data_IF_032061578370
#
_entry.id   IF_032061578370
#
_cell.length_a   1.000
_cell.length_b   1.000
_cell.length_c   1.000
_cell.angle_alpha   90.00
_cell.angle_beta   90.00
_cell.angle_gamma   90.00
#
_symmetry.space_group_name_H-M   'P 1'
#
loop_
_entity.id
_entity.type
_entity.pdbx_description
1 polymer ?
#
# COMPACT_ATOMS: atom_id res chain seq x y z
N UNK A 1 -11.40 -31.41 40.36
CA UNK A 1 -11.47 -30.11 39.75
C UNK A 1 -11.68 -28.38 40.55
N UNK A 2 -12.56 -28.30 41.34
CA UNK A 2 -12.79 -27.21 41.96
C UNK A 2 -11.50 -26.46 42.74
N UNK A 3 -10.62 -27.22 43.25
CA UNK A 3 -9.52 -26.76 44.32
C UNK A 3 -8.16 -26.50 42.97
N UNK A 4 -8.46 -27.04 41.54
CA UNK A 4 -7.09 -26.71 41.07
C UNK A 4 -7.88 -25.21 40.28
N UNK A 5 -9.12 -25.09 40.11
CA UNK A 5 -9.57 -23.88 39.48
C UNK A 5 -9.53 -22.51 40.50
N UNK A 6 -9.66 -23.15 41.79
CA UNK A 6 -9.70 -21.88 42.73
C UNK A 6 -7.96 -21.75 42.91
N UNK A 7 -6.98 -22.24 42.91
CA UNK A 7 -5.62 -22.10 43.04
C UNK A 7 -5.13 -21.64 41.88
N UNK A 8 -5.81 -21.79 40.76
CA UNK A 8 -5.24 -21.20 39.54
C UNK A 8 -5.87 -19.61 39.59
N UNK A 9 -6.85 -19.38 39.93
CA UNK A 9 -7.63 -17.98 40.39
C UNK A 9 -6.97 -17.12 41.25
N UNK A 10 -6.54 -17.83 41.93
CA UNK A 10 -5.76 -17.05 43.21
C UNK A 10 -4.15 -16.74 42.78
N UNK A 11 -3.48 -17.67 41.82
CA UNK A 11 -2.13 -17.53 41.11
C UNK A 11 -2.52 -16.40 40.24
N UNK A 12 -3.53 -16.19 39.60
CA UNK A 12 -3.73 -15.47 38.20
C UNK A 12 -3.97 -13.81 39.43
N UNK A 13 -4.72 -14.11 40.36
CA UNK A 13 -4.54 -13.03 41.15
C UNK A 13 -3.41 -12.09 41.51
N UNK A 14 -2.63 -13.23 42.18
CA UNK A 14 -1.36 -12.61 42.85
C UNK A 14 -0.28 -11.91 42.08
N UNK A 15 -0.17 -12.82 40.28
CA UNK A 15 0.57 -12.47 39.27
C UNK A 15 0.29 -10.69 39.08
N UNK A 16 -1.48 -9.98 39.21
CA UNK A 16 -2.35 -9.42 38.65
C UNK A 16 -1.50 -8.05 39.42
N UNK A 17 -1.41 -8.46 40.93
CA UNK A 17 -0.62 -7.51 41.90
C UNK A 17 0.53 -7.29 41.69
N UNK A 18 1.00 -8.13 41.91
CA UNK A 18 2.78 -8.36 41.54
C UNK A 18 2.87 -7.22 40.03
N UNK A 19 2.32 -7.25 39.26
CA UNK A 19 2.25 -6.75 37.81
C UNK A 19 1.59 -5.35 38.08
N UNK A 20 0.67 -4.97 38.73
CA UNK A 20 0.50 -3.62 39.19
C UNK A 20 1.38 -2.72 40.09
N UNK A 21 1.98 -3.39 40.45
CA UNK A 21 3.42 -3.09 41.75
C UNK A 21 4.78 -2.56 40.84
N UNK A 22 4.76 -3.24 39.95
CA UNK A 22 5.99 -3.06 39.20
C UNK A 22 5.85 -2.01 38.03
N UNK A 23 6.72 -0.69 38.63
CA UNK A 23 6.81 0.58 37.64
C UNK A 23 6.71 0.03 36.08
N UNK A 24 8.17 -0.48 36.14
CA UNK A 24 8.55 -0.76 34.72
C UNK A 24 8.03 -1.29 33.98
N UNK A 25 7.31 -2.52 34.42
CA UNK A 25 5.90 -3.34 33.79
C UNK A 25 4.88 -2.66 33.30
N UNK A 26 4.38 -1.86 33.63
CA UNK A 26 3.83 -0.49 33.29
C UNK A 26 3.41 0.23 32.65
N UNK A 27 5.21 0.43 32.70
CA UNK A 27 5.34 1.54 31.78
C UNK A 27 5.89 0.79 30.33
N UNK A 28 6.23 -0.54 30.59
CA UNK A 28 6.04 -1.44 28.93
C UNK A 28 4.90 -1.24 28.54
N UNK A 29 3.74 -2.03 29.11
CA UNK A 29 2.45 -2.35 28.76
C UNK A 29 1.86 -0.75 28.19
N UNK A 30 1.75 0.14 28.85
CA UNK A 30 1.21 1.32 28.34
C UNK A 30 1.81 2.01 27.13
N UNK A 31 2.91 1.75 27.03
CA UNK A 31 3.96 2.33 25.72
C UNK A 31 3.90 1.35 24.81
N UNK A 32 3.74 0.12 25.34
CA UNK A 32 3.34 -1.09 23.98
C UNK A 32 1.89 -0.83 23.28
N UNK A 33 0.93 -0.73 24.17
CA UNK A 33 -0.46 -0.56 24.04
C UNK A 33 -1.11 1.37 23.62
N UNK A 34 -0.12 1.67 23.73
CA UNK A 34 -0.38 3.51 23.14
C UNK A 34 0.41 4.01 22.28
N UNK A 35 2.31 3.80 22.28
CA UNK A 35 2.86 4.43 21.47
C UNK A 35 3.48 3.62 20.21
N UNK A 36 3.47 2.46 20.53
CA UNK A 36 3.36 1.31 19.76
C UNK A 36 2.57 1.52 18.53
N UNK A 37 1.26 1.09 19.24
CA UNK A 37 0.13 0.75 18.07
C UNK A 37 -0.49 2.09 17.02
N UNK A 38 -0.26 3.94 17.96
CA UNK A 38 -0.38 4.66 17.77
C UNK A 38 0.80 5.02 16.24
N UNK A 39 1.98 4.58 16.55
CA UNK A 39 3.17 4.50 15.41
C UNK A 39 2.78 3.84 14.43
N UNK A 40 2.41 2.45 14.22
CA UNK A 40 2.47 1.60 13.57
C UNK A 40 1.12 1.84 12.71
N UNK A 41 -0.07 2.74 13.56
CA UNK A 41 -0.74 2.74 12.56
C UNK A 41 -0.68 4.08 11.89
N UNK A 42 -0.03 4.93 12.06
CA UNK A 42 0.58 6.15 11.46
C UNK A 42 1.93 6.39 10.29
N UNK A 43 2.67 5.64 10.87
CA UNK A 43 4.08 5.48 9.94
C UNK A 43 3.64 4.96 9.08
N UNK A 44 2.78 3.99 8.48
CA UNK A 44 2.88 3.66 7.01
C UNK A 44 1.95 4.37 6.69
N UNK A 45 1.86 5.87 5.58
CA UNK A 45 1.32 6.46 4.69
C UNK A 45 -0.15 5.36 3.79
N UNK A 46 -0.74 5.43 4.48
CA UNK A 46 -2.25 5.12 3.83
C UNK A 46 -2.75 4.46 2.65
N UNK A 47 -2.12 5.56 2.03
CA UNK A 47 -2.07 5.87 0.30
C UNK A 47 -1.48 6.94 -0.21
N UNK A 48 -1.66 6.22 -1.70
CA UNK A 48 -0.74 6.89 -2.54
C UNK A 48 -0.82 8.68 -2.83
N UNK A 49 -0.44 9.45 -2.17
CA UNK A 49 -0.65 10.89 -1.72
C UNK A 49 0.55 11.85 -2.39
N UNK A 50 -0.50 12.36 -3.66
CA UNK A 50 0.81 13.55 -4.53
C UNK A 50 2.10 13.31 -5.03
N UNK A 51 1.94 11.54 -5.28
CA UNK A 51 3.17 11.10 -5.91
C UNK A 51 3.68 11.71 -6.88
N UNK A 52 5.30 12.11 -6.85
CA UNK A 52 5.86 12.70 -8.31
C UNK A 52 5.72 11.66 -9.77
N UNK A 53 4.97 12.26 -10.52
CA UNK A 53 5.14 10.72 -11.77
C UNK A 53 5.52 11.73 -12.98
N UNK A 54 6.34 11.42 -13.34
CA UNK A 54 6.91 11.95 -14.71
C UNK A 54 6.07 11.14 -15.98
N UNK A 55 6.19 11.28 -17.29
CA UNK A 55 5.84 10.74 -18.53
C UNK A 55 6.92 10.75 -19.74
N UNK A 56 7.21 10.07 -20.43
CA UNK A 56 8.20 10.11 -21.81
C UNK A 56 7.28 9.37 -22.80
N UNK A 57 6.76 10.21 -23.22
CA UNK A 57 6.04 10.13 -24.53
C UNK A 57 6.58 9.87 -25.67
N UNK A 58 7.06 9.00 -26.45
CA UNK A 58 7.91 8.55 -27.16
C UNK A 58 6.77 8.34 -28.77
N UNK A 59 5.58 7.81 -28.42
CA UNK A 59 4.43 7.06 -29.47
C UNK A 59 3.40 8.66 -29.71
N UNK A 60 3.24 9.38 -29.20
CA UNK A 60 2.62 10.85 -29.22
C UNK A 60 1.29 10.79 -30.09
N UNK A 61 0.87 10.01 -29.60
CA UNK A 61 -0.69 9.14 -30.07
C UNK A 61 -1.88 9.62 -28.86
N UNK A 62 -3.48 9.70 -29.27
CA UNK A 62 -4.53 9.77 -28.32
C UNK A 62 -4.35 8.88 -27.36
N UNK A 63 -3.76 7.64 -27.56
CA UNK A 63 -3.84 6.91 -26.38
C UNK A 63 -2.77 7.07 -25.22
N UNK A 64 -1.55 7.38 -25.64
CA UNK A 64 -0.20 7.78 -24.82
C UNK A 64 -0.76 9.00 -24.07
N UNK A 65 -1.36 10.21 -24.79
CA UNK A 65 -2.31 11.44 -23.96
C UNK A 65 -3.29 11.36 -23.10
N UNK A 66 -4.11 10.05 -23.36
CA UNK A 66 -5.01 9.82 -22.57
C UNK A 66 -4.65 9.17 -21.11
N UNK A 67 -3.36 8.03 -21.53
CA UNK A 67 -2.41 7.50 -20.26
C UNK A 67 -1.99 8.60 -19.63
N UNK A 68 -1.48 9.21 -20.23
CA UNK A 68 -0.54 10.81 -19.42
C UNK A 68 -1.52 11.33 -18.65
N UNK A 69 -2.74 11.66 -19.32
CA UNK A 69 -3.83 12.62 -18.48
C UNK A 69 -4.72 11.52 -17.49
N UNK A 70 -4.46 10.41 -17.36
CA UNK A 70 -5.18 9.94 -16.55
C UNK A 70 -4.39 9.65 -14.91
N UNK A 71 -3.28 10.21 -15.03
CA UNK A 71 -2.31 10.21 -13.97
C UNK A 71 -2.88 12.31 -13.23
N UNK A 72 -3.59 11.84 -11.81
CA UNK A 72 -3.97 13.06 -11.27
C UNK A 72 -4.53 13.15 -9.80
N UNK A 73 -4.45 14.20 -9.13
CA UNK A 73 -4.32 14.04 -7.46
C UNK A 73 -6.20 13.02 -7.30
N UNK A 74 -5.85 12.77 -6.00
CA UNK A 74 -5.02 12.88 -5.10
C UNK A 74 -3.98 11.91 -4.94
N UNK A 75 -3.53 10.96 -5.71
CA UNK A 75 -2.74 9.67 -6.27
C UNK A 75 -1.71 10.65 -6.64
N UNK A 76 -1.56 11.03 -7.65
CA UNK A 76 -0.14 11.35 -8.64
C UNK A 76 -0.60 12.79 -8.58
N UNK A 77 0.99 13.80 -8.78
CA UNK A 77 1.11 15.33 -9.10
C UNK A 77 0.93 15.35 -10.71
N UNK A 78 0.48 16.40 -10.72
CA UNK A 78 0.52 16.45 -12.55
C UNK A 78 1.36 15.51 -12.91
N UNK A 79 1.51 15.10 -14.25
CA UNK A 79 2.73 14.12 -15.07
C UNK A 79 3.28 15.47 -15.38
N UNK A 80 4.80 15.40 -15.14
CA UNK A 80 5.77 16.10 -15.68
C UNK A 80 5.86 15.24 -17.32
N UNK A 81 5.48 15.97 -18.48
CA UNK A 81 6.01 15.45 -19.54
C UNK A 81 7.43 15.66 -19.93
N UNK A 82 8.12 14.80 -20.06
CA UNK A 82 9.96 14.77 -20.43
C UNK A 82 10.22 13.76 -21.11
N UNK A 83 12.04 14.08 -21.70
CA UNK A 83 12.71 13.11 -22.41
C UNK A 83 13.36 11.86 -21.38
N UNK A 84 13.67 10.97 -22.06
CA UNK A 84 14.29 10.07 -21.85
C UNK A 84 15.26 9.99 -21.18
N UNK A 85 16.27 11.25 -21.09
CA UNK A 85 17.75 11.46 -20.71
C UNK A 85 16.99 12.63 -19.08
N UNK A 86 15.98 13.34 -19.52
CA UNK A 86 15.54 13.94 -18.25
C UNK A 86 14.80 13.14 -17.53
N UNK A 87 13.84 11.63 -17.83
CA UNK A 87 13.78 11.02 -16.63
C UNK A 87 14.99 10.18 -15.99
N UNK A 88 15.76 9.94 -16.94
CA UNK A 88 16.89 8.96 -15.62
C UNK A 88 18.12 10.22 -14.48
N UNK A 89 17.91 11.63 -14.82
CA UNK A 89 18.46 12.38 -14.03
C UNK A 89 17.56 13.12 -13.08
N UNK A 90 16.41 13.22 -13.46
CA UNK A 90 15.09 13.23 -12.28
C UNK A 90 15.15 12.10 -11.24
N UNK A 91 15.08 11.09 -11.66
CA UNK A 91 14.99 9.86 -11.05
C UNK A 91 16.60 10.15 -9.90
N UNK A 92 17.22 10.09 -10.33
CA UNK A 92 18.81 10.13 -9.57
C UNK A 92 18.68 11.26 -8.91
N UNK A 93 18.37 12.59 -9.10
CA UNK A 93 17.94 13.73 -8.05
C UNK A 93 16.58 13.46 -6.99
N UNK A 94 15.83 12.12 -7.47
CA UNK A 94 14.84 12.11 -5.93
C UNK A 94 13.64 12.98 -6.59
N UNK A 95 13.30 14.00 -8.10
CA UNK A 95 12.55 14.52 -8.67
C UNK A 95 11.10 13.85 -9.05
N UNK A 96 11.32 12.55 -9.45
CA UNK A 96 10.16 11.41 -9.77
C UNK A 96 10.51 10.35 -8.85
N UNK A 97 9.11 9.61 -8.50
CA UNK A 97 8.78 8.56 -7.67
C UNK A 97 8.80 7.79 -9.04
N UNK A 98 7.95 7.85 -9.94
CA UNK A 98 7.44 7.38 -11.34
C UNK A 98 7.78 8.06 -11.85
N UNK A 99 8.37 7.12 -13.15
CA UNK A 99 8.70 7.50 -14.57
C UNK A 99 8.12 6.62 -15.48
N UNK A 100 7.25 6.58 -16.31
CA UNK A 100 6.32 5.90 -17.22
C UNK A 100 7.00 6.54 -18.76
N UNK A 101 7.85 5.36 -19.45
CA UNK A 101 7.95 5.33 -20.55
C UNK A 101 6.86 4.58 -21.73
N UNK A 102 6.06 5.33 -22.53
CA UNK A 102 5.51 4.65 -23.64
C UNK A 102 6.26 4.34 -25.23
N UNK A 103 6.39 3.83 -25.45
CA UNK A 103 7.75 3.47 -26.35
C UNK A 103 6.80 3.90 -27.64
N UNK A 104 7.07 4.28 -28.83
CA UNK A 104 6.84 4.77 -30.17
C UNK A 104 6.28 3.44 -31.12
N UNK A 105 4.84 3.61 -31.71
CA UNK A 105 4.26 3.05 -32.04
C UNK A 105 3.31 2.27 -31.14
N UNK A 106 3.40 2.82 -29.86
CA UNK A 106 2.65 2.08 -28.76
C UNK A 106 0.85 1.65 -28.84
N UNK A 107 0.74 3.17 -29.54
CA UNK A 107 -1.05 2.74 -29.73
C UNK A 107 -1.30 1.93 -31.24
N UNK A 108 -0.35 1.73 -32.23
CA UNK A 108 -0.35 1.19 -33.27
C UNK A 108 -0.91 -0.36 -33.57
N UNK A 109 0.04 -0.78 -32.19
CA UNK A 109 0.64 -2.32 -31.91
C UNK A 109 -0.50 -2.94 -30.71
N UNK A 110 -1.20 -2.00 -29.94
CA UNK A 110 -2.06 -2.03 -29.17
C UNK A 110 -3.42 -2.26 -29.86
N UNK A 111 -3.79 -1.58 -30.73
CA UNK A 111 -4.97 -1.46 -31.70
C UNK A 111 -4.75 -2.65 -32.84
N UNK A 112 -3.44 -3.18 -33.11
CA UNK A 112 -3.14 -4.51 -33.95
C UNK A 112 -3.29 -5.75 -33.38
N UNK A 113 -3.49 -5.46 -32.25
CA UNK A 113 -3.45 -6.97 -31.14
C UNK A 113 -2.06 -7.40 -31.17
N UNK A 114 -0.78 -6.60 -30.97
CA UNK A 114 0.23 -6.95 -30.66
C UNK A 114 1.17 -6.59 -29.85
N UNK A 115 2.24 -7.52 -29.22
CA UNK A 115 2.50 -7.45 -28.27
C UNK A 115 3.27 -5.64 -27.68
N UNK A 116 2.64 -5.15 -26.64
CA UNK A 116 3.17 -3.54 -26.80
C UNK A 116 3.50 -3.35 -25.12
N UNK A 117 4.29 -2.71 -24.90
CA UNK A 117 4.98 -3.04 -23.70
C UNK A 117 4.95 -1.42 -23.51
N UNK A 118 4.98 -0.77 -22.07
CA UNK A 118 5.17 0.19 -21.38
C UNK A 118 6.17 -0.13 -20.54
N UNK A 119 7.17 0.71 -20.09
CA UNK A 119 7.77 0.53 -19.36
C UNK A 119 7.74 1.55 -17.86
N UNK A 120 8.18 1.23 -16.79
CA UNK A 120 7.61 1.58 -15.20
C UNK A 120 9.11 1.81 -14.50
N UNK A 121 9.78 2.40 -14.51
CA UNK A 121 10.39 3.12 -13.90
C UNK A 121 9.69 3.30 -12.23
N UNK A 122 10.55 2.90 -11.31
CA UNK A 122 10.25 3.21 -9.65
C UNK A 122 11.23 3.18 -9.18
N UNK A 123 11.29 4.76 -7.98
CA UNK A 123 12.04 4.73 -6.84
C UNK A 123 11.58 4.09 -5.79
N UNK A 124 13.19 2.50 -5.55
CA UNK A 124 12.53 2.30 -4.19
C UNK A 124 12.85 2.40 -3.32
N UNK A 125 13.75 3.68 -3.53
CA UNK A 125 13.82 4.39 -2.01
C UNK A 125 12.97 4.78 -1.48
N UNK A 126 11.51 4.51 -1.77
CA UNK A 126 10.32 5.21 -1.17
C UNK A 126 9.21 3.97 -1.30
N UNK A 127 9.73 2.78 -0.77
CA UNK A 127 9.56 1.18 -0.76
C UNK A 127 7.63 1.03 -0.84
N UNK A 128 6.95 2.19 0.24
CA UNK A 128 6.12 1.77 0.04
C UNK A 128 4.81 2.62 -0.33
N UNK A 129 5.40 3.81 -0.96
CA UNK A 129 5.26 4.65 -2.16
C UNK A 129 4.91 3.90 -3.17
N UNK A 130 6.24 2.87 -3.61
CA UNK A 130 6.88 2.17 -4.98
C UNK A 130 5.56 0.81 -4.84
N UNK A 131 5.81 0.79 -4.03
CA UNK A 131 4.68 -0.71 -4.50
C UNK A 131 3.48 -0.33 -4.56
N UNK A 132 2.75 0.42 -3.57
CA UNK A 132 1.16 1.20 -3.70
C UNK A 132 1.45 1.66 -5.01
N UNK A 133 1.85 2.38 -5.80
CA UNK A 133 1.78 3.33 -6.57
C UNK A 133 1.93 2.71 -7.86
N UNK A 134 3.06 1.58 -8.14
CA UNK A 134 2.80 0.48 -9.12
C UNK A 134 1.88 -0.33 -9.74
N UNK A 135 1.45 -0.49 -8.38
CA UNK A 135 -0.23 -1.20 -8.67
C UNK A 135 -1.15 -0.07 -9.25
N UNK A 136 -1.36 0.96 -8.53
CA UNK A 136 -2.02 1.86 -9.29
C UNK A 136 -1.85 2.46 -10.59
N UNK A 137 -0.86 2.47 -10.97
CA UNK A 137 -0.27 3.01 -12.68
C UNK A 137 -0.52 1.70 -13.22
N UNK A 138 -0.49 0.16 -13.22
CA UNK A 138 -0.53 -1.09 -14.05
C UNK A 138 -2.29 -0.44 -14.42
N UNK A 139 -3.10 -0.63 -12.87
CA UNK A 139 -4.22 -0.47 -13.41
C UNK A 139 -4.62 0.29 -14.29
N UNK A 140 -4.30 1.63 -13.90
CA UNK A 140 -4.92 3.06 -14.84
C UNK A 140 -4.73 2.91 -16.16
N UNK A 141 -3.04 2.37 -16.41
CA UNK A 141 -2.59 2.39 -17.72
C UNK A 141 -3.85 1.15 -18.60
N UNK A 142 -4.09 -0.39 -17.53
CA UNK A 142 -4.65 -1.19 -18.15
C UNK A 142 -6.50 -0.62 -18.26
N UNK A 143 -6.98 0.17 -17.54
CA UNK A 143 -8.57 0.50 -18.04
C UNK A 143 -8.50 1.56 -18.93
N UNK A 144 -7.50 2.68 -19.30
CA UNK A 144 -7.29 3.12 -20.26
C UNK A 144 -6.90 2.45 -21.71
N UNK A 145 -6.02 1.94 -21.79
CA UNK A 145 -6.28 1.08 -23.10
C UNK A 145 -7.23 0.06 -23.08
N UNK A 146 -7.80 -0.93 -22.01
CA UNK A 146 -9.21 -1.28 -22.52
C UNK A 146 -10.31 -0.41 -23.05
N UNK A 147 -10.49 1.03 -22.25
CA UNK A 147 -11.55 1.59 -22.75
C UNK A 147 -11.18 2.01 -23.96
N UNK A 148 -10.39 2.20 -24.76
CA UNK A 148 -9.40 3.15 -25.78
C UNK A 148 -9.95 2.03 -26.86
N UNK A 149 -9.36 1.02 -26.55
CA UNK A 149 -9.65 -0.54 -27.77
C UNK A 149 -11.35 -0.75 -27.67
N UNK A 150 -11.80 -0.89 -26.78
CA UNK A 150 -13.37 -0.59 -26.88
C UNK A 150 -14.31 0.17 -27.27
N UNK A 151 -13.48 1.47 -27.73
CA UNK A 151 -14.43 2.54 -28.56
C UNK A 151 -13.85 2.14 -30.08
N UNK A 152 -12.86 1.84 -29.95
CA UNK A 152 -12.71 1.41 -31.14
C UNK A 152 -13.11 -0.11 -31.83
N UNK A 153 -12.78 -1.31 -31.26
CA UNK A 153 -13.52 -2.06 -30.98
C UNK A 153 -15.17 -2.25 -30.96
N UNK A 154 -16.23 -2.21 -31.96
CA UNK A 154 -17.72 -2.57 -31.56
C UNK A 154 -18.04 -3.29 -30.48
N UNK A 155 -18.39 -2.88 -29.31
CA UNK A 155 -18.63 -3.23 -27.72
C UNK A 155 -19.22 -4.59 -28.17
N UNK A 156 -18.50 -5.88 -27.87
CA UNK A 156 -19.00 -7.15 -27.41
C UNK A 156 -19.27 -6.91 -26.11
N UNK A 157 -20.62 -6.54 -25.61
CA UNK A 157 -21.12 -6.19 -24.25
C UNK A 157 -20.59 -7.50 -23.75
N UNK A 158 -19.77 -7.32 -22.87
CA UNK A 158 -19.26 -8.48 -21.73
C UNK A 158 -21.06 -8.60 -20.56
N UNK A 159 -21.42 -10.00 -20.62
CA UNK A 159 -22.82 -10.15 -20.08
C UNK A 159 -22.28 -10.24 -18.38
N UNK A 160 -21.51 -9.78 -18.10
CA UNK A 160 -20.56 -9.99 -16.90
C UNK A 160 -20.18 -8.70 -15.99
N UNK A 161 -21.08 -7.83 -15.38
CA UNK A 161 -20.77 -6.97 -14.34
C UNK A 161 -20.14 -7.80 -12.95
N UNK A 162 -18.45 -7.14 -12.96
CA UNK A 162 -18.06 -7.33 -11.40
C UNK A 162 -18.34 -6.74 -10.70
N UNK A 163 -18.87 -6.82 -9.84
CA UNK A 163 -19.50 -6.20 -8.42
C UNK A 163 -18.92 -6.93 -7.35
N UNK A 164 -17.46 -6.06 -7.12
CA UNK A 164 -16.57 -5.94 -6.11
C UNK A 164 -17.04 -5.51 -4.95
N UNK A 165 -17.24 -6.59 -3.60
CA UNK A 165 -18.03 -5.99 -2.30
C UNK A 165 -16.77 -6.59 -1.30
N UNK A 166 -15.70 -4.88 -1.07
CA UNK A 166 -15.04 -5.46 0.05
C UNK A 166 -15.82 -5.79 1.63
N UNK A 167 -15.12 -6.53 2.55
CA UNK A 167 -15.68 -7.26 3.31
C UNK A 167 -14.82 -6.84 4.63
N UNK A 168 -15.28 -6.69 5.60
CA UNK A 168 -14.06 -6.43 6.68
C UNK A 168 -13.35 -4.88 7.02
N UNK A 169 -13.11 -3.95 5.78
CA UNK A 169 -12.35 -2.85 5.23
C UNK A 169 -12.74 -2.20 4.34
N UNK A 170 -13.81 -1.76 4.26
CA UNK A 170 -14.33 -1.81 3.07
C UNK A 170 -13.50 -0.36 2.32
N UNK A 171 -13.24 0.45 3.47
CA UNK A 171 -12.29 1.88 3.01
C UNK A 171 -10.72 1.77 2.50
N UNK A 172 -10.31 0.52 2.66
CA UNK A 172 -9.38 -0.64 2.67
C UNK A 172 -8.04 0.62 3.34
N UNK A 173 -8.66 0.58 4.59
CA UNK A 173 -7.86 1.64 5.71
C UNK A 173 -6.74 1.04 5.74
N UNK A 174 -5.99 1.25 5.85
CA UNK A 174 -4.26 -0.05 6.32
C UNK A 174 -3.97 0.28 7.87
N UNK A 175 -4.09 1.53 8.16
CA UNK A 175 -3.87 2.10 9.39
C UNK A 175 -4.80 0.88 10.48
N UNK A 176 -6.43 1.06 10.19
CA UNK A 176 -6.81 -0.76 11.15
C UNK A 176 -6.39 -2.05 10.30
N UNK A 177 -5.66 -2.36 9.56
CA UNK A 177 -4.99 -3.66 9.51
C UNK A 177 -3.45 -3.33 10.51
N UNK A 178 -2.69 -2.42 10.14
CA UNK A 178 -1.75 -2.04 11.01
C UNK A 178 -1.70 -2.07 12.45
N UNK A 179 -2.94 -1.48 12.72
CA UNK A 179 -3.32 -1.35 14.29
C UNK A 179 -3.66 -2.62 14.94
N UNK A 180 -4.77 -3.53 14.38
CA UNK A 180 -4.81 -4.99 14.62
C UNK A 180 -3.65 -6.13 15.18
N UNK A 181 -2.47 -5.84 13.72
CA UNK A 181 -1.39 -6.54 13.57
C UNK A 181 -0.54 -6.52 14.72
N UNK A 182 -0.64 -4.95 14.91
CA UNK A 182 0.33 -4.62 16.12
C UNK A 182 -0.38 -5.20 17.39
N UNK A 183 -1.85 -4.91 17.87
CA UNK A 183 -2.28 -5.07 18.51
C UNK A 183 -1.97 -7.01 19.24
N UNK A 184 -1.87 -7.94 18.37
CA UNK A 184 -1.95 -9.16 18.38
C UNK A 184 -0.22 -9.24 18.70
N UNK A 185 0.99 -8.84 17.89
CA UNK A 185 2.29 -8.50 17.97
C UNK A 185 2.71 -8.38 19.34
N UNK A 186 1.80 -7.32 20.17
CA UNK A 186 2.13 -6.99 21.56
C UNK A 186 1.70 -7.79 22.33
N UNK A 187 -0.12 -8.36 22.11
CA UNK A 187 -0.28 -9.47 23.04
C UNK A 187 0.31 -10.87 23.45
N UNK A 188 1.23 -11.36 22.16
CA UNK A 188 2.47 -12.35 21.86
C UNK A 188 3.34 -11.87 22.98
N UNK A 189 3.95 -10.89 22.20
CA UNK A 189 5.05 -10.13 22.87
C UNK A 189 5.58 -10.35 24.24
N UNK A 190 4.09 -9.63 24.54
CA UNK A 190 4.30 -9.60 26.61
C UNK A 190 3.69 -10.39 27.26
N UNK A 191 2.95 -11.49 26.61
CA UNK A 191 2.41 -13.38 26.80
C UNK A 191 4.10 -13.92 27.37
N UNK A 192 4.98 -14.31 26.09
CA UNK A 192 6.50 -14.28 26.50
C UNK A 192 7.15 -13.93 27.06
N UNK A 193 7.33 -12.22 27.66
CA UNK A 193 7.82 -11.73 28.52
C UNK A 193 6.99 -11.91 29.58
N UNK A 194 6.05 -11.93 30.41
CA UNK A 194 5.44 -12.18 31.68
C UNK A 194 5.88 -13.83 31.98
N UNK A 195 5.46 -14.54 31.05
CA UNK A 195 5.93 -15.89 31.61
C UNK A 195 7.39 -16.16 31.62
N UNK A 196 8.24 -15.60 31.40
CA UNK A 196 9.63 -15.92 31.38
C UNK A 196 9.61 -15.08 32.75
N UNK A 197 9.33 -13.92 33.17
CA UNK A 197 9.70 -13.10 34.39
C UNK A 197 9.20 -14.23 35.42
N UNK A 198 8.18 -14.87 35.23
CA UNK A 198 6.81 -15.93 36.50
C UNK A 198 8.00 -16.83 36.57
N UNK A 199 8.90 -17.36 35.74
CA UNK A 199 9.90 -17.89 35.91
C UNK A 199 11.25 -18.07 36.78
N UNK A 200 11.81 -16.94 36.77
CA UNK A 200 12.84 -16.30 37.53
C UNK A 200 12.56 -15.71 39.07
#
# INVERSE_FOLDING_TARGET
>A
MLRHAANIFRLGVKELWSLARDPMMLVLIGVSFTLMIYTAATAVPESLHNAAIAVVDEDVSPLSSRIASAFYPPHFTRPQMIDSAEADAGMDAGRYTFAVNIPPNFQRDVLAGRPAQIQLNVDATRMSQAFTGSNYIQQIITDEINEFVQRYRKPAELPVDLAVRMRFNPNLTQAWFGSLMEIINNVTMLSIILTGAALI
#
